data_IF_651180953019
#
_entry.id   IF_651180953019
#
_cell.length_a   1.000
_cell.length_b   1.000
_cell.length_c   1.000
_cell.angle_alpha   90.00
_cell.angle_beta   90.00
_cell.angle_gamma   90.00
#
_symmetry.space_group_name_H-M   'P 1'
#
loop_
_entity.id
_entity.type
_entity.pdbx_description
1 polymer ?
#
# COMPACT_ATOMS: atom_id res chain seq x y z
N UNK A 1 -12.46 -17.80 51.04
CA UNK A 1 -12.60 -18.68 49.76
C UNK A 1 -13.75 -18.12 48.99
N UNK A 2 -14.24 -17.28 48.14
CA UNK A 2 -15.05 -17.51 46.77
C UNK A 2 -14.85 -16.57 45.82
N UNK A 3 -13.65 -16.70 44.77
CA UNK A 3 -13.65 -16.06 43.98
C UNK A 3 -15.09 -16.04 43.21
N UNK A 4 -15.88 -15.01 43.02
CA UNK A 4 -17.06 -15.03 41.72
C UNK A 4 -16.19 -14.70 40.91
N UNK A 5 -16.58 -15.83 39.85
CA UNK A 5 -16.30 -16.03 38.16
C UNK A 5 -16.91 -14.60 37.75
N UNK A 6 -16.74 -13.64 37.12
CA UNK A 6 -17.60 -13.06 36.17
C UNK A 6 -17.28 -13.34 35.11
N UNK A 7 -18.04 -14.68 34.38
CA UNK A 7 -17.79 -14.56 32.89
C UNK A 7 -18.30 -13.64 32.13
N UNK A 8 -17.83 -12.66 31.45
CA UNK A 8 -18.43 -11.61 30.89
C UNK A 8 -18.55 -12.09 29.28
N UNK A 9 -20.22 -12.42 28.95
CA UNK A 9 -20.54 -12.79 28.16
C UNK A 9 -20.53 -11.22 27.26
N UNK A 10 -19.33 -11.63 26.43
CA UNK A 10 -19.19 -10.84 25.23
C UNK A 10 -19.92 -11.38 24.16
N UNK A 11 -20.61 -10.54 23.55
CA UNK A 11 -21.49 -10.82 22.70
C UNK A 11 -20.38 -10.80 21.47
N UNK A 12 -20.42 -11.99 20.78
CA UNK A 12 -19.09 -12.49 19.72
C UNK A 12 -19.24 -11.31 18.44
N UNK A 13 -18.78 -10.16 18.93
CA UNK A 13 -18.55 -9.04 17.49
C UNK A 13 -17.18 -9.40 16.94
N UNK A 14 -17.37 -9.44 15.79
CA UNK A 14 -16.53 -9.73 14.86
C UNK A 14 -16.21 -8.29 14.19
N UNK A 15 -15.02 -7.89 14.39
CA UNK A 15 -14.90 -6.67 13.61
C UNK A 15 -14.95 -6.93 12.13
N UNK A 16 -15.84 -6.43 11.05
CA UNK A 16 -14.79 -6.14 9.99
C UNK A 16 -14.37 -4.68 9.01
N UNK A 17 -13.55 -5.06 8.76
CA UNK A 17 -12.40 -3.85 8.59
C UNK A 17 -11.92 -4.20 7.29
N UNK A 18 -12.07 -2.87 6.54
CA UNK A 18 -11.56 -2.78 5.03
C UNK A 18 -10.71 -1.25 5.08
N UNK A 19 -9.34 -2.17 4.25
CA UNK A 19 -8.16 -1.41 4.30
C UNK A 19 -7.91 -1.19 2.69
N UNK A 20 -7.72 0.53 2.53
CA UNK A 20 -7.62 1.21 1.00
C UNK A 20 -6.60 1.10 0.83
N UNK A 21 -5.68 0.34 -0.02
CA UNK A 21 -4.15 0.37 -0.14
C UNK A 21 -3.33 -0.39 0.27
N UNK A 22 -2.33 -1.17 -0.14
CA UNK A 22 -1.71 -2.61 0.17
C UNK A 22 -0.34 -2.30 0.54
N UNK A 23 -0.12 -1.12 0.28
CA UNK A 23 1.38 -1.01 0.96
C UNK A 23 1.59 -1.07 2.24
N UNK A 24 3.46 -0.66 2.86
CA UNK A 24 3.21 -0.88 4.19
C UNK A 24 2.60 -0.33 5.65
N UNK A 25 1.92 0.74 5.11
CA UNK A 25 1.00 1.30 5.45
C UNK A 25 -0.60 0.36 6.35
N UNK A 26 -0.84 -0.20 5.45
CA UNK A 26 -2.15 -1.24 4.68
C UNK A 26 -1.76 -2.36 5.66
N UNK A 27 -0.14 -3.04 5.67
CA UNK A 27 -0.23 -4.27 6.14
C UNK A 27 0.08 -3.96 7.77
N UNK A 28 1.04 -3.02 7.64
CA UNK A 28 1.53 -2.95 9.35
C UNK A 28 -0.29 -2.70 10.26
N UNK A 29 -1.44 -2.22 9.49
CA UNK A 29 -2.74 -1.98 10.34
C UNK A 29 -3.41 -2.87 10.23
N UNK A 30 -3.11 -4.14 9.51
CA UNK A 30 -3.71 -5.61 9.16
C UNK A 30 -3.31 -6.55 10.23
N UNK A 31 -1.90 -6.09 10.26
CA UNK A 31 -0.73 -7.19 11.15
C UNK A 31 -1.13 -6.33 12.77
N UNK A 32 -1.59 -5.47 13.46
CA UNK A 32 -2.12 -4.70 14.60
C UNK A 32 -3.35 -4.88 14.60
N UNK A 33 -4.38 -4.98 13.73
CA UNK A 33 -5.69 -5.51 13.80
C UNK A 33 -5.75 -7.11 14.58
N UNK A 34 -5.10 -8.00 13.60
CA UNK A 34 -5.11 -9.23 13.62
C UNK A 34 -4.83 -9.57 15.23
N UNK A 35 -3.35 -9.04 15.59
CA UNK A 35 -2.95 -9.13 16.54
C UNK A 35 -3.36 -8.67 18.16
N UNK A 36 -4.42 -7.39 18.02
CA UNK A 36 -5.26 -6.75 18.69
C UNK A 36 -6.94 -7.13 19.33
N UNK A 37 -6.90 -7.65 17.76
CA UNK A 37 -8.22 -8.08 18.11
C UNK A 37 -8.43 -9.74 16.90
N UNK A 38 -8.09 -10.96 17.91
CA UNK A 38 -8.11 -12.20 17.05
C UNK A 38 -9.03 -12.12 16.19
N UNK A 39 -10.09 -11.89 16.44
CA UNK A 39 -11.98 -11.83 15.54
C UNK A 39 -12.04 -11.03 14.42
N UNK A 40 -10.97 -10.16 14.24
CA UNK A 40 -11.43 -9.31 13.08
C UNK A 40 -11.36 -9.43 11.60
N UNK A 41 -11.89 -9.60 11.08
CA UNK A 41 -11.98 -10.02 9.62
C UNK A 41 -11.25 -8.34 8.84
N UNK A 42 -10.34 -8.98 7.72
CA UNK A 42 -10.02 -7.50 7.23
C UNK A 42 -9.99 -8.03 5.50
N UNK A 43 -10.29 -7.03 4.84
CA UNK A 43 -10.36 -6.86 3.33
C UNK A 43 -9.13 -5.82 3.11
N UNK A 44 -8.32 -6.10 2.47
CA UNK A 44 -7.41 -5.31 1.88
C UNK A 44 -7.79 -5.01 0.46
N UNK A 45 -8.07 -3.49 0.16
CA UNK A 45 -8.42 -3.24 -1.68
C UNK A 45 -7.21 -2.87 -1.91
N UNK A 46 -6.76 -2.93 -2.76
CA UNK A 46 -5.03 -2.56 -4.06
C UNK A 46 -6.04 -2.37 -5.45
N UNK A 47 -5.64 -1.23 -6.51
CA UNK A 47 -5.76 -1.04 -7.42
C UNK A 47 -5.02 -1.75 -8.39
N UNK A 48 -4.08 -1.94 -7.60
CA UNK A 48 -2.39 -3.00 -8.69
C UNK A 48 -3.38 -4.56 -8.06
N UNK A 49 -2.49 -5.24 -9.13
CA UNK A 49 -2.94 -6.76 -9.21
C UNK A 49 -2.22 -7.30 -8.13
N UNK A 50 -1.28 -6.68 -7.72
CA UNK A 50 -0.06 -7.35 -6.91
C UNK A 50 -0.24 -6.04 -5.64
N UNK A 51 0.24 -6.88 -4.20
CA UNK A 51 0.30 -5.99 -3.27
C UNK A 51 1.72 -5.16 -3.37
N UNK A 52 1.68 -4.61 -1.92
CA UNK A 52 3.15 -4.09 -1.42
C UNK A 52 3.39 -2.97 -1.48
N UNK A 53 2.89 -2.45 -2.96
CA UNK A 53 2.84 -0.81 -2.68
C UNK A 53 4.45 -0.56 -3.35
N UNK A 54 5.09 0.44 -2.58
CA UNK A 54 6.22 0.96 -2.55
C UNK A 54 7.58 -0.03 -2.17
N UNK A 55 6.98 -0.67 -1.57
CA UNK A 55 8.04 -1.74 -1.22
C UNK A 55 8.68 -2.81 -2.47
N UNK A 56 7.44 -3.23 -3.51
CA UNK A 56 8.07 -3.43 -4.71
C UNK A 56 8.01 -2.47 -5.98
N UNK A 57 7.37 -1.47 -5.55
CA UNK A 57 7.94 -1.00 -6.98
C UNK A 57 8.78 0.55 -6.67
N UNK A 58 9.33 0.86 -5.34
CA UNK A 58 9.79 2.09 -4.89
C UNK A 58 11.40 1.60 -4.49
N UNK A 59 11.30 0.64 -3.50
CA UNK A 59 12.60 -0.04 -3.08
C UNK A 59 13.30 0.00 -4.06
N UNK A 60 14.78 0.35 -4.29
CA UNK A 60 15.85 0.35 -5.24
C UNK A 60 16.29 -1.41 -5.49
N UNK A 61 16.62 -1.61 -6.79
CA UNK A 61 16.76 -3.50 -6.69
C UNK A 61 17.71 -4.00 -6.21
N UNK A 62 19.03 -3.00 -6.13
CA UNK A 62 20.33 -3.49 -5.50
C UNK A 62 19.86 -3.59 -4.03
N UNK A 63 18.49 -2.46 -2.98
CA UNK A 63 18.64 -2.55 -1.94
C UNK A 63 17.53 -4.07 -1.63
N UNK A 64 17.56 -5.51 -2.14
CA UNK A 64 16.50 -6.71 -1.85
C UNK A 64 16.56 -6.90 -0.39
N UNK A 65 17.62 -6.47 0.94
CA UNK A 65 17.42 -6.83 2.45
C UNK A 65 16.19 -5.95 3.22
N UNK A 66 15.73 -4.64 2.33
CA UNK A 66 15.13 -3.49 2.79
C UNK A 66 13.42 -4.06 2.06
N UNK A 67 13.42 -5.03 1.39
CA UNK A 67 12.12 -5.86 0.56
C UNK A 67 11.98 -7.27 1.33
N UNK A 68 13.10 -7.68 2.69
CA UNK A 68 12.77 -8.51 3.51
C UNK A 68 10.88 -8.41 4.12
N UNK A 69 10.77 -7.00 4.83
CA UNK A 69 9.46 -7.32 4.88
C UNK A 69 8.43 -7.49 4.30
N UNK A 70 8.31 -8.01 3.09
CA UNK A 70 7.29 -8.30 2.42
C UNK A 70 7.08 -9.78 2.90
N UNK A 71 7.76 -10.66 3.53
CA UNK A 71 7.66 -11.54 4.55
C UNK A 71 6.93 -11.32 5.52
N UNK A 72 7.21 -10.59 6.42
CA UNK A 72 6.10 -10.33 7.48
C UNK A 72 4.67 -10.15 6.65
N UNK A 73 4.22 -9.21 5.59
CA UNK A 73 3.27 -9.16 5.26
C UNK A 73 2.49 -9.98 4.71
N UNK A 74 3.33 -11.40 3.92
CA UNK A 74 3.00 -12.62 3.50
C UNK A 74 2.20 -13.42 4.63
N UNK A 75 2.85 -13.15 5.62
CA UNK A 75 2.42 -13.96 7.07
C UNK A 75 1.04 -13.46 7.55
N UNK A 76 0.72 -11.98 7.07
CA UNK A 76 -0.11 -11.15 7.74
C UNK A 76 -1.60 -11.87 6.68
N UNK A 77 -1.14 -11.82 5.17
CA UNK A 77 -1.97 -12.03 4.43
C UNK A 77 -2.43 -13.61 4.72
N UNK A 78 -1.43 -14.44 5.06
CA UNK A 78 -2.28 -16.00 5.25
C UNK A 78 -2.78 -16.18 6.55
N UNK A 79 -3.35 -14.79 6.68
CA UNK A 79 -4.22 -15.06 8.32
C UNK A 79 -6.08 -15.78 7.74
N UNK A 80 -6.13 -16.47 7.96
CA UNK A 80 -7.73 -17.27 7.37
C UNK A 80 -8.73 -15.87 7.74
N UNK A 81 -8.19 -14.96 8.37
CA UNK A 81 -9.57 -13.65 8.38
C UNK A 81 -9.41 -12.87 7.50
N UNK A 82 -7.89 -12.71 6.52
CA UNK A 82 -7.44 -11.77 6.01
C UNK A 82 -7.88 -12.20 4.21
N UNK A 83 -8.07 -10.94 3.55
CA UNK A 83 -8.47 -10.90 2.07
C UNK A 83 -7.69 -10.10 1.28
N UNK A 84 -6.81 -10.41 0.44
CA UNK A 84 -6.63 -9.33 -0.69
C UNK A 84 -7.10 -9.47 -2.04
N UNK A 85 -7.74 -8.25 -2.29
CA UNK A 85 -8.83 -7.84 -3.25
C UNK A 85 -8.05 -6.66 -4.42
N UNK A 86 -6.97 -7.41 -5.50
CA UNK A 86 -6.53 -6.42 -6.35
C UNK A 86 -7.06 -6.41 -7.35
N UNK A 87 -6.63 -5.59 -7.89
CA UNK A 87 -7.36 -4.57 -9.62
C UNK A 87 -8.73 -3.57 -9.22
N UNK A 88 -8.89 -3.23 -8.07
CA UNK A 88 -10.18 -2.54 -7.78
C UNK A 88 -9.38 -1.34 -6.97
N UNK A 89 -9.88 -0.22 -7.94
CA UNK A 89 -9.58 0.93 -8.11
C UNK A 89 -10.76 1.62 -6.81
N UNK A 90 -10.71 2.61 -5.35
CA UNK A 90 -11.54 3.63 -5.29
C UNK A 90 -11.61 4.62 -5.73
N UNK A 91 -13.18 5.35 -6.43
CA UNK A 91 -13.38 6.41 -7.13
C UNK A 91 -14.07 5.56 -8.23
N UNK A 92 -12.90 4.39 -8.80
CA UNK A 92 -13.49 3.75 -10.42
C UNK A 92 -14.34 3.02 -10.33
N UNK A 93 -13.89 1.92 -9.63
CA UNK A 93 -14.69 0.36 -10.07
C UNK A 93 -15.59 0.47 -8.62
N UNK A 94 -15.10 0.96 -7.15
CA UNK A 94 -16.45 1.31 -6.27
C UNK A 94 -16.30 2.83 -5.59
N UNK A 95 -17.26 3.04 -5.42
CA UNK A 95 -17.49 4.74 -4.53
C UNK A 95 -17.59 4.25 -2.86
N UNK A 96 -16.41 5.39 -2.50
CA UNK A 96 -16.66 5.19 -0.96
C UNK A 96 -17.77 5.21 -0.17
N UNK A 97 -18.66 5.42 -0.97
CA UNK A 97 -20.27 5.05 0.06
C UNK A 97 -20.48 3.62 0.11
N UNK A 98 -20.41 3.31 -0.33
CA UNK A 98 -20.64 1.46 -0.75
C UNK A 98 -19.40 1.03 0.71
N UNK A 99 -18.77 1.78 0.81
CA UNK A 99 -17.85 0.87 1.81
C UNK A 99 -18.77 0.93 3.33
N UNK A 100 -19.84 2.08 3.69
CA UNK A 100 -20.19 2.36 4.71
C UNK A 100 -21.01 2.07 5.39
N UNK A 101 -21.72 0.92 4.61
CA UNK A 101 -22.64 -0.02 5.03
C UNK A 101 -21.97 -1.69 4.78
N UNK A 102 -20.97 -1.59 4.42
CA UNK A 102 -19.94 -3.32 4.28
C UNK A 102 -19.04 -3.39 5.70
N UNK A 103 -18.79 -2.58 5.99
CA UNK A 103 -17.72 -2.41 7.14
C UNK A 103 -18.00 -1.65 7.98
N UNK A 104 -17.98 -2.31 9.92
CA UNK A 104 -17.36 -1.19 10.64
C UNK A 104 -16.51 -0.28 10.61
N UNK A 105 -15.66 -0.03 10.02
CA UNK A 105 -13.89 0.37 9.83
C UNK A 105 -13.67 0.94 8.32
N UNK A 106 -13.58 1.97 8.07
CA UNK A 106 -12.27 1.87 6.65
C UNK A 106 -11.44 2.52 7.04
N UNK A 107 -9.95 2.34 6.30
CA UNK A 107 -9.01 2.77 6.53
C UNK A 107 -8.32 3.08 5.34
N UNK A 108 -7.93 4.13 4.97
CA UNK A 108 -7.05 4.94 4.13
C UNK A 108 -5.45 4.97 4.41
N UNK A 109 -4.91 3.93 3.02
CA UNK A 109 -3.41 3.92 3.26
C UNK A 109 -3.26 3.71 1.96
N UNK A 110 -3.80 4.30 0.93
CA UNK A 110 -3.21 3.97 -0.22
C UNK A 110 -1.80 5.06 -1.09
N UNK A 111 -1.27 5.74 0.19
CA UNK A 111 0.38 6.19 0.04
C UNK A 111 -0.07 7.65 -0.96
N UNK A 112 0.83 8.31 -1.33
CA UNK A 112 1.07 9.52 -2.36
C UNK A 112 1.17 8.82 -3.80
N UNK A 113 0.06 8.76 -4.75
CA UNK A 113 0.48 8.78 -5.89
C UNK A 113 0.86 10.34 -7.03
N UNK A 114 0.93 11.06 -6.72
CA UNK A 114 1.71 12.05 -7.76
C UNK A 114 2.61 12.35 -7.26
N UNK A 115 3.10 12.83 -8.44
CA UNK A 115 4.49 13.57 -8.04
C UNK A 115 4.48 14.95 -7.42
N UNK A 116 5.65 15.98 -7.48
CA UNK A 116 5.68 17.14 -7.27
C UNK A 116 5.94 17.86 -8.66
N UNK A 117 5.43 18.66 -9.03
CA UNK A 117 5.93 19.86 -10.20
C UNK A 117 6.75 20.86 -9.80
N UNK A 118 7.64 21.53 -10.42
CA UNK A 118 8.70 22.40 -10.40
C UNK A 118 8.02 23.68 -10.77
N UNK A 119 7.17 23.50 -11.25
CA UNK A 119 6.45 24.66 -11.78
C UNK A 119 7.24 25.69 -12.54
N UNK A 120 8.34 25.58 -13.16
CA UNK A 120 9.35 26.31 -14.29
C UNK A 120 8.86 26.32 -15.50
N UNK A 121 9.48 26.96 -16.57
CA UNK A 121 9.12 26.72 -18.00
C UNK A 121 10.09 26.02 -18.71
N UNK A 122 9.52 25.11 -19.32
CA UNK A 122 10.21 23.71 -19.92
C UNK A 122 9.98 22.22 -19.12
N UNK A 123 9.29 22.35 -18.19
CA UNK A 123 9.17 21.16 -16.95
C UNK A 123 8.77 20.01 -17.85
N UNK A 124 7.63 20.44 -18.92
CA UNK A 124 7.20 18.84 -19.90
C UNK A 124 8.11 18.04 -20.27
N UNK A 125 9.67 18.51 -20.60
CA UNK A 125 10.69 17.70 -21.34
C UNK A 125 11.28 16.85 -19.63
N UNK A 126 11.14 17.36 -18.50
CA UNK A 126 11.92 16.82 -17.02
C UNK A 126 11.14 15.72 -17.10
N UNK A 127 11.88 14.32 -16.20
CA UNK A 127 11.19 13.52 -15.96
C UNK A 127 11.49 13.38 -14.30
N UNK A 128 10.01 12.95 -13.75
CA UNK A 128 10.13 12.37 -11.95
C UNK A 128 10.79 11.48 -12.10
N UNK A 129 11.73 11.66 -11.20
CA UNK A 129 12.66 10.46 -9.89
C UNK A 129 11.77 8.71 -9.68
N UNK A 130 10.73 9.30 -9.10
CA UNK A 130 9.79 8.41 -9.43
C UNK A 130 8.94 7.80 -10.42
N UNK A 131 8.89 7.89 -11.72
CA UNK A 131 8.89 7.56 -12.40
C UNK A 131 9.30 6.86 -13.04
N UNK A 132 10.81 7.67 -13.17
CA UNK A 132 12.17 6.35 -13.53
C UNK A 132 12.28 5.34 -12.41
N UNK A 133 11.87 5.66 -11.42
CA UNK A 133 11.83 4.36 -10.52
C UNK A 133 10.72 3.61 -10.60
N UNK A 134 9.64 3.80 -10.70
CA UNK A 134 8.86 2.71 -10.96
C UNK A 134 8.64 1.99 -12.15
N UNK A 135 9.71 2.39 -13.78
CA UNK A 135 9.59 1.89 -14.98
C UNK A 135 10.96 1.12 -14.53
N UNK A 136 11.54 1.09 -13.86
CA UNK A 136 12.85 0.48 -13.69
C UNK A 136 12.70 -1.01 -12.54
N UNK A 137 11.32 -0.54 -12.14
CA UNK A 137 10.67 -1.64 -10.79
C UNK A 137 9.60 -2.39 -11.55
N UNK A 138 9.30 -2.16 -12.66
CA UNK A 138 8.03 -2.92 -13.52
C UNK A 138 6.91 -1.74 -12.89
N UNK A 139 6.82 -0.97 -12.24
CA UNK A 139 5.39 -0.47 -12.13
C UNK A 139 4.74 -0.17 -13.57
N UNK A 140 3.36 -0.66 -13.70
CA UNK A 140 2.91 -0.83 -15.17
C UNK A 140 2.50 0.40 -15.66
N UNK A 141 2.43 1.72 -14.79
CA UNK A 141 2.14 2.68 -15.44
C UNK A 141 3.17 3.34 -16.21
N UNK A 142 4.44 2.87 -15.84
CA UNK A 142 5.70 3.83 -16.40
C UNK A 142 6.26 2.55 -17.13
N UNK A 143 5.40 1.49 -17.86
CA UNK A 143 6.06 0.84 -18.57
C UNK A 143 6.65 1.27 -19.73
N UNK A 144 6.07 2.30 -20.36
CA UNK A 144 6.59 2.84 -21.28
C UNK A 144 7.23 4.41 -21.59
N UNK A 145 8.08 4.43 -20.13
CA UNK A 145 8.58 5.91 -19.77
C UNK A 145 9.67 5.76 -20.87
N UNK A 146 9.29 6.83 -22.04
CA UNK A 146 10.22 7.21 -22.70
C UNK A 146 11.77 7.78 -22.00
N UNK A 147 12.43 7.17 -21.29
CA UNK A 147 13.81 7.58 -20.84
C UNK A 147 15.17 7.34 -21.97
N UNK A 148 15.65 8.70 -22.20
CA UNK A 148 16.36 8.67 -23.35
C UNK A 148 17.94 8.98 -22.91
N UNK A 149 18.17 7.39 -22.85
CA UNK A 149 20.03 7.33 -22.26
C UNK A 149 20.98 8.38 -23.15
N UNK A 150 20.64 8.36 -24.61
CA UNK A 150 21.52 9.06 -25.48
C UNK A 150 22.18 10.33 -25.19
N UNK A 151 22.97 10.52 -23.86
CA UNK A 151 23.33 11.59 -23.44
C UNK A 151 24.25 11.55 -22.36
N UNK A 152 25.54 12.74 -22.66
CA UNK A 152 27.06 12.72 -21.75
C UNK A 152 26.56 12.88 -20.28
N UNK A 153 25.54 13.84 -20.19
CA UNK A 153 25.05 14.14 -18.44
C UNK A 153 23.59 13.98 -18.10
N UNK A 154 23.09 13.19 -16.97
CA UNK A 154 22.11 13.56 -16.23
C UNK A 154 21.88 14.44 -15.55
N UNK A 155 20.95 15.19 -14.75
CA UNK A 155 21.37 16.30 -13.83
C UNK A 155 19.85 15.92 -12.55
N UNK A 156 19.89 15.30 -11.51
CA UNK A 156 19.01 15.44 -10.64
C UNK A 156 18.38 16.26 -10.05
N UNK A 157 17.42 16.71 -9.42
CA UNK A 157 16.87 18.09 -8.88
C UNK A 157 16.56 17.42 -7.29
N UNK A 158 17.47 17.38 -6.58
CA UNK A 158 16.95 16.57 -5.24
C UNK A 158 18.21 16.60 -4.64
N UNK A 159 18.07 16.28 -3.03
CA UNK A 159 19.54 15.88 -1.73
C UNK A 159 18.63 14.87 -1.30
N UNK A 160 17.51 14.16 -1.56
CA UNK A 160 16.85 12.91 -0.04
C UNK A 160 17.44 11.16 -1.31
N UNK A 161 17.39 10.49 -0.01
CA UNK A 161 17.65 8.75 -0.34
C UNK A 161 17.02 8.67 -2.22
N UNK A 162 16.13 9.33 -2.78
CA UNK A 162 15.54 8.85 -4.06
C UNK A 162 16.18 9.58 -5.11
N UNK A 163 17.36 10.62 -5.03
CA UNK A 163 18.22 11.08 -5.76
C UNK A 163 19.89 10.68 -5.94
#
# INVERSE_FOLDING_TARGET
MYRKSISRCYSSFSPKVCIIGSGPAGFYVAQHLQKVLPSVTVDMYEKLPVPFGLVRYGVAPDHPEVKNVINTFTKTANNKNFRFIGNVSLGNDIRFKDFKNAYHAVVLSYGCSEERKLGIKGEERILSARNIVGWYNGLPENKNLNLKLDCETCVIIGQGNVA
#
